data_IF_542776302956
#
_entry.id   IF_542776302956
#
_cell.length_a   1.000
_cell.length_b   1.000
_cell.length_c   1.000
_cell.angle_alpha   90.00
_cell.angle_beta   90.00
_cell.angle_gamma   90.00
#
_symmetry.space_group_name_H-M   'P 1'
#
loop_
_entity.id
_entity.type
_entity.pdbx_description
1 polymer ?
#
# COMPACT_ATOMS: atom_id res chain seq x y z
N UNK A 1 2.55 16.91 -21.31
CA UNK A 1 1.44 15.97 -21.83
C UNK A 1 1.54 14.52 -21.71
N UNK A 2 2.36 13.61 -21.75
CA UNK A 2 2.45 12.19 -21.09
C UNK A 2 2.68 12.33 -19.81
N UNK A 3 3.30 13.08 -18.77
CA UNK A 3 3.61 12.74 -17.58
C UNK A 3 2.45 13.14 -16.66
N UNK A 4 2.05 14.61 -17.17
CA UNK A 4 1.19 14.42 -16.35
C UNK A 4 -0.07 13.85 -15.96
N UNK A 5 -0.10 12.80 -17.13
CA UNK A 5 -1.33 11.32 -17.00
C UNK A 5 -1.15 10.73 -16.14
N UNK A 6 0.30 10.18 -16.01
CA UNK A 6 0.88 9.61 -15.13
C UNK A 6 1.54 9.61 -13.42
N UNK A 7 1.29 11.17 -13.41
CA UNK A 7 1.58 11.78 -12.31
C UNK A 7 1.07 11.88 -11.40
N UNK A 8 -0.73 11.47 -11.51
CA UNK A 8 -1.70 11.29 -10.60
C UNK A 8 -1.96 10.10 -9.96
N UNK A 9 -1.26 8.91 -9.97
CA UNK A 9 -1.62 7.68 -9.34
C UNK A 9 0.28 7.09 -9.00
N UNK A 10 0.66 6.79 -7.75
CA UNK A 10 0.76 5.37 -7.31
C UNK A 10 1.31 5.50 -5.83
N UNK A 11 0.91 4.97 -5.03
CA UNK A 11 1.31 4.71 -3.81
C UNK A 11 0.63 3.87 -2.98
N UNK A 12 1.42 2.76 -2.51
CA UNK A 12 0.98 2.54 -1.35
C UNK A 12 2.00 1.08 -0.76
N UNK A 13 2.20 0.45 0.41
CA UNK A 13 3.08 0.45 1.40
C UNK A 13 3.33 -1.40 1.34
N UNK A 14 4.76 -1.71 2.09
CA UNK A 14 5.29 -2.75 2.28
C UNK A 14 5.54 -3.77 3.67
N UNK A 15 5.11 -4.58 3.65
CA UNK A 15 5.26 -6.38 5.02
C UNK A 15 5.44 -5.79 6.33
N UNK A 16 5.32 -7.12 6.72
CA UNK A 16 5.69 -7.64 8.74
C UNK A 16 5.12 -8.60 8.93
N UNK A 17 5.96 -10.36 8.25
CA UNK A 17 4.95 -11.48 9.30
C UNK A 17 6.37 -12.01 10.06
N UNK A 18 6.08 -12.51 11.16
CA UNK A 18 6.88 -13.21 11.70
C UNK A 18 6.41 -15.28 11.70
N UNK A 19 7.06 -15.79 11.43
CA UNK A 19 6.57 -17.00 11.39
C UNK A 19 7.80 -17.75 11.61
N UNK A 20 8.58 -18.70 12.44
CA UNK A 20 9.42 -19.78 13.41
C UNK A 20 9.36 -21.02 11.91
N UNK A 21 10.06 -21.32 11.23
CA UNK A 21 10.44 -22.70 10.98
C UNK A 21 11.60 -23.17 10.07
N UNK A 22 12.90 -23.61 10.53
CA UNK A 22 13.45 -24.52 10.08
C UNK A 22 13.75 -24.27 8.28
N UNK A 23 14.21 -23.66 7.75
CA UNK A 23 15.41 -23.63 6.71
C UNK A 23 15.71 -22.24 6.18
N UNK A 24 16.94 -21.99 5.72
CA UNK A 24 17.77 -20.92 5.28
C UNK A 24 17.03 -19.96 4.04
N UNK A 25 16.07 -20.47 3.53
CA UNK A 25 14.85 -19.39 3.05
C UNK A 25 13.71 -18.50 3.86
N UNK A 26 13.14 -19.59 4.71
CA UNK A 26 12.63 -18.90 6.06
C UNK A 26 13.21 -18.49 7.18
N UNK A 27 13.89 -18.74 7.52
CA UNK A 27 14.78 -18.15 8.31
C UNK A 27 15.40 -16.90 8.05
N UNK A 28 16.07 -16.30 6.69
CA UNK A 28 15.94 -15.09 6.32
C UNK A 28 14.93 -14.65 6.34
N UNK A 29 13.19 -15.20 5.44
CA UNK A 29 12.03 -14.47 5.52
C UNK A 29 11.77 -13.77 6.61
N UNK A 30 12.22 -14.43 7.65
CA UNK A 30 11.62 -14.20 9.39
C UNK A 30 12.27 -12.90 10.20
N UNK A 31 13.53 -12.53 8.75
CA UNK A 31 13.94 -11.29 9.37
C UNK A 31 14.53 -10.36 8.29
N UNK A 32 13.25 -10.37 7.30
CA UNK A 32 13.36 -9.44 6.43
C UNK A 32 13.06 -8.09 6.50
N UNK A 33 12.41 -8.07 7.64
CA UNK A 33 12.14 -6.48 7.69
C UNK A 33 13.24 -5.87 8.18
N UNK A 34 14.41 -6.27 9.05
CA UNK A 34 15.71 -5.99 9.07
C UNK A 34 17.22 -5.95 8.24
N UNK A 35 16.09 -6.29 6.71
CA UNK A 35 17.03 -6.06 5.87
C UNK A 35 17.02 -4.88 5.37
N UNK A 36 18.26 -3.82 5.59
CA UNK A 36 17.98 -2.55 4.79
C UNK A 36 18.31 -2.44 3.05
N UNK A 37 18.67 -3.74 2.35
CA UNK A 37 18.89 -3.89 1.11
C UNK A 37 17.30 -4.52 0.15
N UNK A 38 17.18 -3.38 -0.57
CA UNK A 38 15.43 -3.70 -1.12
C UNK A 38 16.08 -5.23 -1.84
N UNK A 39 17.10 -4.95 -2.21
CA UNK A 39 17.37 -6.22 -4.01
C UNK A 39 16.99 -7.65 -2.80
N UNK A 40 17.99 -7.52 -1.88
CA UNK A 40 17.65 -8.77 -0.99
C UNK A 40 16.27 -9.29 -0.57
N UNK A 41 15.88 -8.18 -0.27
CA UNK A 41 14.45 -7.61 0.49
C UNK A 41 13.44 -8.55 -0.59
N UNK A 42 13.44 -8.43 -2.13
CA UNK A 42 12.50 -8.46 -3.37
C UNK A 42 13.26 -9.81 -3.51
N UNK A 43 14.52 -9.95 -3.89
CA UNK A 43 14.90 -11.65 -4.13
C UNK A 43 14.31 -12.53 -2.85
N UNK A 44 14.57 -12.22 -2.04
CA UNK A 44 14.10 -13.36 -1.02
C UNK A 44 12.48 -13.72 -0.65
N UNK A 45 11.89 -12.32 -1.35
CA UNK A 45 10.03 -12.65 -1.19
C UNK A 45 10.18 -13.90 -2.69
N UNK A 46 10.24 -12.97 -3.54
CA UNK A 46 10.32 -14.23 -4.55
C UNK A 46 10.42 -14.99 -4.86
N UNK A 47 11.56 -15.69 -4.49
CA UNK A 47 11.90 -16.73 -4.45
C UNK A 47 11.24 -17.54 -3.59
N UNK A 48 10.30 -17.38 -2.21
CA UNK A 48 9.40 -17.56 -1.14
C UNK A 48 8.25 -18.09 -1.60
N UNK A 49 7.85 -17.03 -2.42
CA UNK A 49 6.12 -17.25 -2.75
C UNK A 49 5.70 -18.26 -3.02
N UNK A 50 5.89 -19.02 -3.91
CA UNK A 50 5.66 -20.87 -4.02
C UNK A 50 5.91 -21.27 -2.77
N UNK A 51 6.40 -21.38 -1.87
CA UNK A 51 6.96 -22.35 -0.53
C UNK A 51 5.64 -21.55 0.29
N UNK A 52 5.28 -20.43 0.22
CA UNK A 52 4.34 -20.05 1.09
C UNK A 52 2.66 -20.09 0.44
N UNK A 53 2.49 -20.41 -0.42
CA UNK A 53 1.92 -20.92 -1.22
C UNK A 53 1.27 -22.43 -1.17
N UNK A 54 2.28 -23.35 -1.41
CA UNK A 54 2.26 -24.65 -0.59
C UNK A 54 1.83 -24.58 0.76
N UNK A 55 2.75 -23.87 1.80
CA UNK A 55 2.14 -24.02 3.25
C UNK A 55 0.75 -23.57 3.59
N UNK A 56 0.02 -22.51 2.56
CA UNK A 56 -1.36 -22.01 3.26
C UNK A 56 -2.30 -23.25 2.17
N UNK A 57 -1.67 -24.47 1.92
CA UNK A 57 -2.46 -25.37 1.43
C UNK A 57 -2.71 -26.06 2.59
N UNK A 58 -1.92 -26.06 3.18
CA UNK A 58 -2.33 -26.62 4.89
C UNK A 58 -3.58 -26.30 5.71
N UNK A 59 -3.53 -25.36 5.12
CA UNK A 59 -5.38 -24.98 5.48
C UNK A 59 -5.19 -23.79 7.10
N UNK A 60 -3.69 -23.65 7.23
CA UNK A 60 -3.45 -22.91 8.81
C UNK A 60 -3.86 -21.43 8.13
N UNK A 61 -4.80 -20.93 9.19
CA UNK A 61 -4.86 -19.39 8.80
C UNK A 61 -4.34 -18.81 9.03
N UNK A 62 -2.84 -18.64 9.97
CA UNK A 62 -1.56 -17.74 10.02
C UNK A 62 -0.86 -17.85 8.63
N UNK A 63 -0.31 -19.21 7.75
CA UNK A 63 0.14 -18.92 7.11
C UNK A 63 -0.48 -18.62 5.62
N UNK A 64 -1.83 -19.09 5.66
CA UNK A 64 -2.97 -18.51 4.51
C UNK A 64 -2.52 -16.74 4.39
N UNK A 65 -3.04 -15.93 5.29
CA UNK A 65 -2.80 -14.57 5.73
C UNK A 65 -1.30 -14.06 5.68
N UNK A 66 -0.48 -14.87 6.01
CA UNK A 66 1.23 -14.85 5.16
C UNK A 66 1.44 -14.90 4.19
N UNK A 67 0.72 -15.83 3.68
CA UNK A 67 0.42 -15.67 1.64
C UNK A 67 0.31 -14.37 1.34
N UNK A 68 -0.89 -14.24 1.58
CA UNK A 68 -1.55 -12.83 1.36
C UNK A 68 -1.07 -11.76 1.05
N UNK A 69 -0.25 -11.48 2.05
CA UNK A 69 0.50 -10.56 2.56
C UNK A 69 1.65 -10.36 1.53
N UNK A 70 2.34 -11.56 1.47
CA UNK A 70 3.51 -11.65 0.68
C UNK A 70 3.67 -11.38 -0.56
N UNK A 71 2.01 -11.63 -1.28
CA UNK A 71 1.78 -11.09 -2.86
C UNK A 71 1.76 -9.75 -2.74
N UNK A 72 0.93 -9.31 -1.92
CA UNK A 72 0.78 -7.51 -1.96
C UNK A 72 2.74 -6.95 -1.70
N UNK A 73 3.09 -7.54 -0.94
CA UNK A 73 4.29 -7.21 -0.65
C UNK A 73 5.45 -7.17 -1.61
N UNK A 74 5.22 -8.18 -2.39
CA UNK A 74 6.19 -8.46 -4.12
C UNK A 74 5.14 -7.58 -4.68
N UNK A 75 4.22 -7.12 -4.83
CA UNK A 75 3.22 -6.31 -6.26
C UNK A 75 4.03 -4.88 -5.70
N UNK A 76 4.10 -4.85 -4.76
CA UNK A 76 4.32 -3.45 -4.40
C UNK A 76 6.00 -3.09 -4.67
N UNK A 77 7.35 -4.14 -4.80
CA UNK A 77 8.17 -3.93 -5.42
C UNK A 77 7.79 -3.77 -7.22
N UNK A 78 6.85 -4.74 -7.80
CA UNK A 78 6.53 -4.29 -9.14
C UNK A 78 5.72 -2.80 -9.36
N UNK A 79 5.14 -2.55 -8.75
CA UNK A 79 4.70 -1.46 -8.70
C UNK A 79 6.07 -0.15 -8.60
N UNK A 80 6.90 -0.33 -7.43
CA UNK A 80 8.32 0.76 -7.57
C UNK A 80 9.12 0.45 -8.80
N UNK A 81 9.13 -0.80 -9.76
CA UNK A 81 9.66 -0.93 -10.82
C UNK A 81 8.60 -0.13 -11.90
N UNK A 82 7.42 -0.35 -11.98
CA UNK A 82 6.55 0.21 -12.99
C UNK A 82 6.63 1.46 -13.09
N UNK A 83 7.07 2.20 -11.27
CA UNK A 83 7.21 4.15 -11.57
C UNK A 83 8.40 4.23 -12.15
N UNK A 84 9.41 3.66 -11.97
CA UNK A 84 10.65 3.52 -12.23
C UNK A 84 10.74 3.73 -14.20
N UNK A 85 10.29 2.77 -14.48
CA UNK A 85 9.69 2.50 -16.31
C UNK A 85 9.14 4.21 -16.49
N UNK A 86 7.71 4.03 -15.56
CA UNK A 86 6.86 5.60 -16.33
C UNK A 86 7.61 6.76 -16.33
N UNK A 87 8.53 6.72 -15.35
CA UNK A 87 9.95 8.14 -15.27
C UNK A 87 10.69 7.98 -16.56
N UNK A 88 11.25 6.60 -16.73
CA UNK A 88 11.65 6.50 -17.56
C UNK A 88 11.09 7.18 -19.40
N UNK A 89 9.98 6.80 -19.53
CA UNK A 89 9.40 6.71 -20.91
C UNK A 89 9.37 5.31 -21.43
N UNK A 90 9.32 4.54 -20.44
CA UNK A 90 9.46 2.86 -20.86
C UNK A 90 8.02 2.84 -20.50
N UNK A 91 7.33 2.65 -21.32
CA UNK A 91 5.71 2.01 -21.49
C UNK A 91 5.34 0.53 -21.31
N UNK A 92 6.42 0.01 -22.13
CA UNK A 92 6.32 -1.57 -22.20
C UNK A 92 6.79 -2.45 -20.74
N UNK A 93 7.65 -2.00 -20.40
CA UNK A 93 8.19 -1.96 -19.09
C UNK A 93 7.25 -1.91 -18.06
N UNK A 94 6.92 -0.62 -17.83
CA UNK A 94 6.08 0.13 -17.04
C UNK A 94 4.14 -1.44 -17.34
N UNK A 95 4.03 -1.39 -18.42
CA UNK A 95 2.47 -2.14 -18.26
C UNK A 95 2.82 -3.81 -18.01
N UNK A 96 4.31 -4.41 -18.51
CA UNK A 96 4.57 -5.34 -17.85
C UNK A 96 4.14 -5.93 -16.73
N UNK A 97 5.16 -4.59 -16.04
CA UNK A 97 5.04 -4.30 -14.15
C UNK A 97 3.43 -4.33 -13.61
N UNK A 98 2.82 -3.30 -14.06
CA UNK A 98 1.13 -3.53 -13.72
C UNK A 98 0.64 -4.67 -13.95
N UNK A 99 0.84 -5.48 -14.63
CA UNK A 99 0.02 -6.45 -15.22
C UNK A 99 0.60 -7.69 -14.26
N UNK A 100 1.58 -7.46 -14.07
CA UNK A 100 2.60 -8.36 -12.81
C UNK A 100 1.85 -8.33 -11.38
N UNK A 101 1.53 -6.75 -11.21
CA UNK A 101 1.29 -6.73 -9.86
C UNK A 101 0.15 -7.12 -9.57
N UNK A 102 -0.54 -6.48 -10.35
CA UNK A 102 -2.39 -6.82 -10.48
C UNK A 102 -2.18 -8.79 -10.64
N UNK A 103 -1.86 -9.63 -10.97
CA UNK A 103 -1.99 -10.55 -11.06
C UNK A 103 -1.42 -11.00 -9.39
N UNK A 104 -0.87 -10.08 -9.04
CA UNK A 104 -0.35 -10.65 -7.46
C UNK A 104 -1.17 -10.12 -6.11
N UNK A 105 -2.03 -9.11 -6.95
CA UNK A 105 -3.17 -8.55 -5.98
C UNK A 105 -4.37 -9.21 -5.91
N UNK A 106 -4.29 -10.04 -7.27
CA UNK A 106 -5.68 -11.00 -7.22
C UNK A 106 -5.27 -11.70 -6.16
N UNK A 107 -4.21 -12.50 -6.47
CA UNK A 107 -3.64 -13.62 -5.42
C UNK A 107 -3.82 -13.06 -4.07
N UNK A 108 -3.36 -12.29 -3.39
CA UNK A 108 -3.16 -11.66 -2.54
C UNK A 108 -4.59 -11.57 -1.66
N UNK A 109 -5.25 -10.98 -2.55
CA UNK A 109 -6.79 -10.74 -2.29
C UNK A 109 -7.33 -12.06 -1.93
N UNK A 110 -7.45 -12.93 -3.01
CA UNK A 110 -8.16 -14.78 -2.45
C UNK A 110 -7.58 -15.05 -1.47
N UNK A 111 -6.40 -15.32 -1.19
CA UNK A 111 -5.69 -15.86 0.38
C UNK A 111 -6.36 -14.37 1.81
N UNK A 112 -6.42 -13.86 1.50
CA UNK A 112 -6.69 -13.04 3.03
C UNK A 112 -8.43 -12.72 2.66
N UNK A 113 -9.02 -13.25 1.83
CA UNK A 113 -10.82 -13.68 2.02
C UNK A 113 -10.99 -15.03 2.16
N UNK A 114 -9.93 -16.09 1.43
CA UNK A 114 -10.19 -17.50 2.06
C UNK A 114 -9.65 -17.52 3.99
N UNK A 115 -8.63 -16.69 4.26
CA UNK A 115 -8.86 -16.22 5.77
C UNK A 115 -9.78 -15.68 6.25
N UNK A 116 -10.44 -14.65 5.80
CA UNK A 116 -11.80 -14.19 6.19
C UNK A 116 -12.51 -15.43 6.41
N UNK A 117 -13.06 -15.91 5.27
CA UNK A 117 -14.43 -17.01 4.98
C UNK A 117 -14.19 -18.15 6.40
N UNK A 118 -13.28 -18.25 6.91
CA UNK A 118 -12.93 -19.39 8.27
C UNK A 118 -14.12 -18.63 9.34
N UNK A 119 -14.36 -17.45 9.14
CA UNK A 119 -15.29 -16.61 10.27
C UNK A 119 -16.89 -16.35 9.90
N UNK A 120 -16.94 -15.92 8.75
CA UNK A 120 -18.17 -15.67 8.07
C UNK A 120 -17.95 -16.37 6.44
N UNK A 121 -18.90 -17.09 5.83
CA UNK A 121 -18.91 -17.70 4.47
C UNK A 121 -19.57 -16.67 3.33
N UNK A 122 -19.87 -15.21 4.09
CA UNK A 122 -20.00 -14.24 3.14
C UNK A 122 -18.34 -14.10 2.18
N UNK A 123 -17.74 -14.03 2.92
CA UNK A 123 -16.50 -13.72 2.54
C UNK A 123 -16.01 -14.60 1.15
N UNK A 124 -16.26 -15.54 1.06
CA UNK A 124 -15.98 -16.71 0.18
C UNK A 124 -16.07 -15.95 -1.31
N UNK A 125 -17.06 -14.82 -1.66
CA UNK A 125 -17.81 -14.33 -2.84
C UNK A 125 -17.92 -12.66 -2.27
N UNK A 126 -17.32 -11.97 -1.70
CA UNK A 126 -17.33 -10.67 -1.14
C UNK A 126 -18.14 -10.01 -2.33
N UNK A 127 -17.61 -9.85 -3.57
CA UNK A 127 -18.10 -9.18 -5.26
C UNK A 127 -19.47 -9.40 -5.21
N UNK A 128 -20.09 -10.56 -4.72
CA UNK A 128 -21.61 -10.61 -5.14
C UNK A 128 -22.13 -10.42 -4.01
N UNK A 129 -21.89 -10.00 -2.63
CA UNK A 129 -22.68 -10.27 -1.40
C UNK A 129 -23.00 -8.11 -1.64
N UNK A 130 -24.30 -8.36 -1.58
CA UNK A 130 -24.60 -6.77 -1.19
C UNK A 130 -24.35 -5.79 -0.60
N UNK A 131 -24.11 -4.65 -0.25
CA UNK A 131 -23.18 -3.58 0.34
C UNK A 131 -23.97 -3.85 2.12
N UNK A 132 -25.16 -3.82 2.00
CA UNK A 132 -25.55 -3.53 3.48
C UNK A 132 -25.62 -4.95 4.25
N UNK A 133 -25.44 -6.59 3.58
CA UNK A 133 -25.32 -7.27 3.83
C UNK A 133 -23.54 -7.80 4.42
N UNK A 134 -22.83 -6.90 3.59
CA UNK A 134 -21.45 -7.05 3.55
C UNK A 134 -20.88 -6.16 4.73
N UNK A 135 -21.16 -5.02 4.75
CA UNK A 135 -21.11 -4.28 6.22
C UNK A 135 -21.73 -4.52 7.64
N UNK A 136 -22.89 -5.32 7.67
CA UNK A 136 -23.68 -5.83 8.85
C UNK A 136 -21.80 -7.02 9.01
N UNK A 137 -21.71 -8.09 8.12
CA UNK A 137 -20.88 -9.35 8.03
C UNK A 137 -19.90 -8.54 8.93
N UNK A 138 -18.95 -7.47 8.44
CA UNK A 138 -17.80 -6.49 9.04
C UNK A 138 -18.02 -6.46 10.51
N UNK A 139 -19.41 -6.08 10.45
CA UNK A 139 -19.36 -5.77 12.12
C UNK A 139 -19.54 -6.68 13.27
N UNK A 140 -19.42 -8.48 12.62
CA UNK A 140 -18.96 -9.68 13.36
C UNK A 140 -17.74 -9.43 14.34
N UNK A 141 -16.83 -9.03 12.62
CA UNK A 141 -15.35 -9.32 13.25
C UNK A 141 -14.82 -8.70 14.26
N UNK A 142 -14.18 -9.93 14.58
CA UNK A 142 -13.06 -9.56 15.89
C UNK A 142 -11.64 -8.99 15.81
N UNK A 143 -10.90 -8.28 16.62
CA UNK A 143 -9.81 -8.19 16.90
C UNK A 143 -8.80 -9.59 15.88
N UNK A 144 -8.65 -10.75 16.39
CA UNK A 144 -8.20 -11.71 15.66
C UNK A 144 -8.29 -11.67 14.05
N UNK A 145 -9.78 -11.15 13.46
CA UNK A 145 -9.68 -10.92 12.02
C UNK A 145 -8.89 -9.10 11.44
N UNK A 146 -8.35 -8.98 12.21
CA UNK A 146 -8.07 -7.36 11.50
C UNK A 146 -6.33 -7.55 10.45
N UNK A 147 -6.10 -8.75 10.72
CA UNK A 147 -4.93 -8.87 9.56
C UNK A 147 -5.32 -9.32 7.98
N UNK A 148 -6.31 -10.41 8.26
CA UNK A 148 -6.79 -10.96 6.97
C UNK A 148 -7.56 -9.90 6.16
N UNK A 149 -8.27 -8.96 7.43
CA UNK A 149 -9.14 -7.99 6.66
C UNK A 149 -8.48 -6.56 6.07
N UNK A 150 -7.30 -6.28 6.77
CA UNK A 150 -6.92 -4.70 5.99
C UNK A 150 -5.96 -5.53 5.15
N UNK A 151 -5.43 -7.02 4.72
CA UNK A 151 -4.86 -7.77 3.33
C UNK A 151 -5.96 -7.80 2.81
N UNK A 152 -6.61 -8.30 2.85
CA UNK A 152 -7.85 -8.08 1.87
C UNK A 152 -8.41 -6.62 1.45
N UNK A 153 -8.81 -5.60 1.96
CA UNK A 153 -9.09 -4.67 2.00
C UNK A 153 -7.27 -3.66 1.13
N UNK A 154 -6.31 -4.08 1.70
CA UNK A 154 -5.12 -3.57 0.95
C UNK A 154 -5.23 -3.82 -0.39
N UNK A 155 -5.25 -5.15 -0.34
CA UNK A 155 -5.09 -5.77 -2.18
C UNK A 155 -6.04 -5.25 -2.93
N UNK A 156 -7.21 -5.80 -2.52
CA UNK A 156 -8.67 -5.05 -3.66
C UNK A 156 -8.12 -3.49 -3.94
N UNK A 157 -7.90 -2.86 -2.89
CA UNK A 157 -7.96 -1.30 -3.32
C UNK A 157 -6.68 -0.93 -3.97
N UNK A 158 -5.29 -1.93 -3.86
CA UNK A 158 -4.37 -1.82 -4.96
C UNK A 158 -4.35 -2.15 -6.38
N UNK A 159 -5.66 -3.01 -6.61
CA UNK A 159 -5.23 -4.20 -7.45
C UNK A 159 -6.58 -3.38 -8.41
N UNK A 160 -7.57 -2.33 -7.87
CA UNK A 160 -8.52 -1.21 -8.56
C UNK A 160 -7.44 0.03 -8.70
N UNK A 161 -6.99 0.20 -7.80
CA UNK A 161 -5.89 1.22 -8.25
C UNK A 161 -5.20 1.37 -9.56
N UNK A 162 -4.41 0.28 -9.96
CA UNK A 162 -3.82 -0.52 -11.41
C UNK A 162 -5.06 -0.53 -12.49
N UNK A 163 -6.13 -0.81 -12.05
CA UNK A 163 -6.79 -0.70 -13.33
C UNK A 163 -8.29 0.07 -13.39
N UNK A 164 -7.88 1.46 -13.78
CA UNK A 164 -8.32 2.98 -13.62
C UNK A 164 -9.89 3.02 -14.81
N UNK A 165 -9.73 2.01 -15.71
CA UNK A 165 -10.66 2.20 -16.79
C UNK A 165 -11.87 1.54 -16.66
N UNK A 166 -12.17 0.31 -15.72
CA UNK A 166 -13.24 -0.36 -15.49
C UNK A 166 -14.17 0.65 -14.36
N UNK A 167 -15.26 0.74 -14.94
CA UNK A 167 -16.31 0.81 -13.86
C UNK A 167 -16.99 0.37 -13.27
N UNK A 168 -16.60 -0.93 -12.59
CA UNK A 168 -17.42 -2.05 -12.29
C UNK A 168 -16.35 -1.88 -10.55
N UNK A 169 -15.11 -0.97 -10.84
CA UNK A 169 -14.34 -0.58 -9.32
C UNK A 169 -14.82 0.07 -8.76
N UNK A 170 -16.02 1.36 -8.61
CA UNK A 170 -16.41 1.90 -7.54
C UNK A 170 -17.43 1.43 -6.53
N UNK A 171 -17.96 0.27 -6.68
CA UNK A 171 -19.09 -0.63 -5.56
C UNK A 171 -17.80 -1.20 -4.95
N UNK A 172 -16.56 -1.75 -5.62
CA UNK A 172 -15.48 -2.40 -4.56
C UNK A 172 -14.76 -1.32 -3.97
N UNK A 173 -14.63 -0.22 -4.62
CA UNK A 173 -13.97 0.71 -3.34
C UNK A 173 -14.61 0.86 -2.05
N UNK A 174 -15.89 1.14 -1.90
CA UNK A 174 -16.91 1.43 -1.27
C UNK A 174 -16.72 -0.42 -0.23
N UNK A 175 -16.23 -1.32 -0.56
CA UNK A 175 -16.22 -2.43 -0.09
C UNK A 175 -14.98 -2.63 0.36
N UNK A 176 -14.00 -1.64 -0.06
CA UNK A 176 -12.73 -1.67 0.38
C UNK A 176 -12.33 -0.63 1.51
N UNK A 177 -13.35 0.99 1.67
CA UNK A 177 -13.36 1.56 2.33
C UNK A 177 -14.06 1.33 3.64
N UNK A 178 -15.21 0.53 3.90
CA UNK A 178 -16.03 -0.31 4.90
C UNK A 178 -15.30 -1.36 5.60
N UNK A 179 -14.03 -2.11 4.76
CA UNK A 179 -13.09 -3.23 5.32
C UNK A 179 -11.77 -1.81 5.90
N UNK A 180 -11.53 -0.95 5.49
CA UNK A 180 -10.45 -0.29 6.55
C UNK A 180 -10.97 0.54 7.57
N UNK A 181 -12.29 1.06 7.35
CA UNK A 181 -12.89 1.66 9.02
C UNK A 181 -13.11 0.43 9.71
N UNK A 182 -13.57 -0.41 8.90
CA UNK A 182 -13.92 -1.74 10.34
C UNK A 182 -12.05 -2.57 11.07
N UNK A 183 -11.05 -2.28 10.16
CA UNK A 183 -10.12 -2.24 10.45
C UNK A 183 -9.74 -1.09 11.97
N UNK A 184 -9.44 0.20 11.16
CA UNK A 184 -9.88 1.35 12.70
C UNK A 184 -10.53 0.84 13.76
N UNK A 185 -11.65 0.67 13.77
CA UNK A 185 -12.77 0.46 14.63
C UNK A 185 -11.62 -0.72 15.90
N UNK A 186 -10.72 -1.86 15.00
CA UNK A 186 -10.75 -2.74 15.43
C UNK A 186 -9.63 -2.56 16.46
N UNK A 187 -8.42 -1.99 15.45
CA UNK A 187 -6.97 -2.12 15.95
C UNK A 187 -6.43 -1.00 15.10
N UNK A 188 -6.71 0.19 15.42
CA UNK A 188 -5.80 1.53 14.57
C UNK A 188 -4.53 1.25 14.57
N UNK A 189 -3.48 0.42 15.53
CA UNK A 189 -2.37 0.59 15.47
C UNK A 189 -1.80 -0.58 14.56
N UNK A 190 -2.75 -0.99 13.77
CA UNK A 190 -2.47 -2.27 13.16
C UNK A 190 -1.74 -2.01 12.36
N UNK A 191 -0.15 -2.88 12.15
CA UNK A 191 0.61 -2.78 10.82
C UNK A 191 1.10 -1.22 10.87
N UNK A 192 1.02 -0.25 11.36
CA UNK A 192 1.86 1.01 11.93
C UNK A 192 0.94 1.92 11.61
N UNK A 193 -0.53 1.41 11.90
CA UNK A 193 -1.72 2.27 11.67
C UNK A 193 -1.75 2.83 10.11
N UNK A 194 -1.05 1.64 9.30
CA UNK A 194 -1.15 1.96 8.02
C UNK A 194 -2.52 1.83 7.10
N UNK A 195 -3.80 1.64 8.16
CA UNK A 195 -5.55 1.70 7.54
C UNK A 195 -5.51 3.68 7.63
N UNK A 196 -4.75 3.92 8.44
CA UNK A 196 -4.67 5.69 8.22
C UNK A 196 -4.11 6.28 6.80
N UNK A 197 -3.14 5.31 6.45
CA UNK A 197 -2.71 5.97 5.23
C UNK A 197 -3.18 5.42 4.16
N UNK A 198 -4.23 4.77 4.33
CA UNK A 198 -5.07 4.08 3.23
C UNK A 198 -5.97 5.40 3.14
N UNK A 199 -6.53 5.90 3.78
CA UNK A 199 -7.29 7.37 4.33
C UNK A 199 -7.18 8.42 3.81
N UNK A 200 -5.11 8.76 4.46
CA UNK A 200 -4.54 9.79 3.56
C UNK A 200 -4.31 9.61 1.81
N UNK A 201 -4.17 8.44 1.44
CA UNK A 201 -4.84 8.45 -0.11
C UNK A 201 -5.74 8.84 -0.29
N UNK A 202 -7.11 8.23 0.14
CA UNK A 202 -8.48 8.37 -0.11
C UNK A 202 -8.66 9.91 0.01
N UNK A 203 -8.33 10.53 0.96
CA UNK A 203 -8.45 12.25 0.64
C UNK A 203 -8.11 12.57 -0.10
N UNK A 204 -6.22 12.52 -0.18
CA UNK A 204 -5.67 13.58 -0.89
C UNK A 204 -5.11 13.28 -2.37
N UNK A 205 -5.55 12.20 -3.01
CA UNK A 205 -5.17 11.84 -4.15
C UNK A 205 -6.77 12.01 -5.14
N UNK A 206 -7.88 12.73 -4.35
CA UNK A 206 -9.20 12.90 -5.64
C UNK A 206 -8.86 14.44 -5.75
N UNK A 207 -10.08 14.80 -6.55
CA UNK A 207 -9.96 16.22 -6.75
C UNK A 207 -11.02 16.68 -5.00
N UNK A 208 -11.42 17.81 -5.19
CA UNK A 208 -12.63 18.28 -4.34
C UNK A 208 -13.77 18.07 -4.82
N UNK A 209 -14.01 18.03 -5.99
CA UNK A 209 -15.03 17.92 -6.59
C UNK A 209 -15.36 16.38 -6.36
N UNK A 210 -14.89 15.51 -6.24
CA UNK A 210 -15.03 14.10 -6.07
C UNK A 210 -14.63 13.01 -4.74
N UNK A 211 -14.75 14.24 -3.75
CA UNK A 211 -14.32 14.32 -2.37
C UNK A 211 -13.25 13.78 -1.55
N UNK A 212 -12.12 14.94 -2.65
CA UNK A 212 -10.64 15.01 -2.42
C UNK A 212 -10.61 16.19 -1.06
N UNK A 213 -10.22 15.73 0.16
CA UNK A 213 -9.92 16.86 1.41
C UNK A 213 -8.24 16.80 2.38
N UNK A 214 -7.58 17.51 1.51
CA UNK A 214 -5.76 17.25 2.11
C UNK A 214 -6.10 17.32 3.79
N UNK A 215 -6.82 18.07 4.25
CA UNK A 215 -6.48 18.56 5.32
C UNK A 215 -7.19 17.11 6.33
N UNK A 216 -8.26 16.11 6.05
CA UNK A 216 -8.03 14.65 6.48
C UNK A 216 -7.42 13.64 6.32
N UNK A 217 -6.58 14.33 4.50
CA UNK A 217 -5.34 13.20 4.86
C UNK A 217 -4.33 13.89 5.64
N UNK A 218 -3.76 14.75 5.87
CA UNK A 218 -3.36 15.45 7.01
C UNK A 218 -3.19 14.55 8.15
N UNK A 219 -4.46 14.84 8.70
CA UNK A 219 -5.46 14.47 9.79
C UNK A 219 -4.88 13.06 10.08
N UNK A 220 -4.73 12.27 8.66
CA UNK A 220 -4.83 10.55 9.29
C UNK A 220 -3.27 10.57 9.19
N UNK A 221 -2.10 11.41 8.43
CA UNK A 221 -1.21 10.94 8.82
C UNK A 221 -0.42 11.48 9.94
N UNK A 222 -1.07 12.19 10.39
CA UNK A 222 -0.60 12.70 11.64
C UNK A 222 -0.94 11.58 13.04
N UNK A 223 -2.28 10.79 12.67
CA UNK A 223 -2.15 9.42 13.23
C UNK A 223 -1.20 8.88 13.57
N UNK A 224 -0.65 8.43 11.95
CA UNK A 224 0.67 7.77 12.02
C UNK A 224 1.52 7.88 12.66
N UNK A 225 2.32 9.34 12.82
CA UNK A 225 3.24 9.63 13.26
C UNK A 225 3.07 9.47 14.28
N UNK A 226 1.70 9.88 15.66
CA UNK A 226 1.27 9.78 16.75
C UNK A 226 1.69 8.09 17.59
N UNK A 227 1.40 7.33 16.33
CA UNK A 227 1.28 6.09 16.71
C UNK A 227 2.47 5.29 16.32
N UNK A 228 3.83 5.80 16.40
CA UNK A 228 4.97 5.37 15.89
C UNK A 228 6.48 6.31 15.92
N UNK A 229 6.06 7.27 16.74
CA UNK A 229 6.32 8.44 17.75
C UNK A 229 7.40 9.33 16.30
N UNK A 230 6.73 9.29 14.87
CA UNK A 230 7.74 9.67 13.98
C UNK A 230 8.18 8.71 12.82
N UNK A 231 8.73 7.73 13.74
CA UNK A 231 9.94 7.02 13.19
C UNK A 231 9.08 6.14 11.92
N UNK A 232 8.50 5.88 11.37
CA UNK A 232 7.82 5.51 10.32
C UNK A 232 7.15 6.22 9.23
N UNK A 233 8.74 6.47 8.46
CA UNK A 233 8.93 7.40 7.50
C UNK A 233 8.00 7.33 6.41
N UNK A 234 7.32 7.09 6.12
CA UNK A 234 6.28 6.77 5.02
C UNK A 234 5.51 7.59 5.58
N UNK A 235 4.67 7.74 6.08
CA UNK A 235 3.72 8.73 6.72
C UNK A 235 4.60 10.07 6.60
N UNK A 236 5.74 10.76 6.73
CA UNK A 236 6.32 11.43 6.09
C UNK A 236 6.27 12.01 4.29
N UNK A 237 6.35 10.57 3.75
CA UNK A 237 6.66 10.60 2.45
C UNK A 237 5.37 10.67 1.72
N UNK A 238 3.65 10.22 2.90
CA UNK A 238 2.64 10.91 2.65
C UNK A 238 2.31 11.90 2.92
N UNK A 239 2.50 12.82 3.67
CA UNK A 239 2.81 14.24 3.90
C UNK A 239 3.20 15.22 2.41
N UNK A 240 4.11 14.30 1.97
CA UNK A 240 4.46 15.34 0.50
C UNK A 240 3.80 15.33 0.06
N UNK A 241 3.43 13.97 -0.53
CA UNK A 241 2.47 13.03 -1.52
C UNK A 241 0.90 13.95 -1.50
N UNK A 242 0.74 13.60 -0.65
CA UNK A 242 -1.11 13.25 -0.28
C UNK A 242 -1.21 14.67 0.44
N UNK A 243 -0.63 15.64 0.96
CA UNK A 243 -1.03 17.08 1.73
C UNK A 243 -0.53 18.09 1.06
N UNK A 244 1.09 18.14 0.62
CA UNK A 244 1.91 19.51 0.21
C UNK A 244 1.43 19.40 -1.19
N UNK A 245 1.67 18.17 -1.85
CA UNK A 245 1.72 18.33 -3.28
C UNK A 245 -0.16 19.38 -3.75
N UNK A 246 -0.93 18.45 -3.28
CA UNK A 246 -2.58 19.13 -3.78
C UNK A 246 -2.65 20.61 -3.03
N UNK A 247 -1.88 20.92 -2.17
CA UNK A 247 -1.87 22.37 -1.56
C UNK A 247 -0.54 23.17 -2.25
N UNK A 248 -0.15 22.60 -3.17
CA UNK A 248 0.82 23.19 -3.72
C UNK A 248 2.33 24.19 -3.21
N UNK A 249 2.38 23.49 -1.94
CA UNK A 249 3.35 24.00 -0.67
C UNK A 249 4.41 23.04 -1.03
N UNK A 250 5.39 23.75 -1.98
CA UNK A 250 6.58 23.19 -2.79
C UNK A 250 7.89 22.81 -1.52
N UNK A 251 7.61 24.11 -0.33
CA UNK A 251 8.73 24.31 0.80
C UNK A 251 8.32 22.93 1.27
N UNK A 252 7.00 22.47 1.77
CA UNK A 252 6.73 21.27 2.64
C UNK A 252 7.20 20.59 2.56
N UNK A 253 6.60 19.97 0.68
CA UNK A 253 6.98 18.92 -0.49
C UNK A 253 8.33 18.13 -0.02
N UNK A 254 9.28 19.64 -0.43
CA UNK A 254 10.59 19.35 -0.22
C UNK A 254 11.36 18.83 1.03
N UNK A 255 11.26 19.80 2.04
CA UNK A 255 11.45 19.71 3.36
C UNK A 255 11.07 18.13 3.64
N UNK A 256 9.72 17.47 3.58
CA UNK A 256 9.25 16.44 4.28
C UNK A 256 10.23 15.23 3.33
N UNK A 257 10.01 15.33 2.33
CA UNK A 257 11.13 14.22 1.31
C UNK A 257 12.42 14.26 1.85
N UNK A 258 12.92 15.33 2.09
CA UNK A 258 14.35 15.75 2.53
C UNK A 258 14.75 14.80 3.76
N UNK A 259 13.84 14.97 4.71
CA UNK A 259 13.66 14.67 6.23
C UNK A 259 13.48 12.63 5.98
N UNK A 260 13.03 12.57 4.93
CA UNK A 260 13.07 10.86 5.25
C UNK A 260 14.36 10.18 4.66
N UNK A 261 14.69 11.21 3.55
CA UNK A 261 16.35 10.48 2.95
C UNK A 261 17.31 10.51 3.77
N UNK A 262 17.20 11.86 4.99
CA UNK A 262 18.24 12.02 5.98
C UNK A 262 18.04 11.13 7.34
N UNK A 263 17.44 10.79 7.16
CA UNK A 263 17.13 10.42 9.01
C UNK A 263 18.01 9.02 8.47
N UNK A 264 18.35 8.54 9.69
CA UNK A 264 19.15 7.11 10.19
C UNK A 264 17.84 6.08 9.76
N UNK A 265 18.88 5.35 9.29
CA UNK A 265 18.77 4.16 8.37
C UNK A 265 18.02 2.67 9.13
N UNK A 266 18.31 2.98 11.33
CA UNK A 266 17.88 2.18 12.24
C UNK A 266 16.72 3.00 12.91
N UNK A 267 16.09 4.25 12.32
CA UNK A 267 15.42 5.02 13.08
C UNK A 267 13.95 4.48 13.93
N UNK A 268 13.87 3.16 12.90
CA UNK A 268 12.49 2.18 13.68
C UNK A 268 13.56 0.99 13.67
N UNK A 269 14.03 0.45 14.82
CA UNK A 269 14.65 -0.45 15.21
C UNK A 269 13.97 -1.72 14.85
N UNK A 270 14.08 -2.53 13.66
CA UNK A 270 13.35 -3.77 13.21
C UNK A 270 12.72 -3.79 12.09
N UNK A 271 12.99 -2.72 11.58
CA UNK A 271 11.63 -2.30 10.39
C UNK A 271 12.47 -1.45 9.40
N UNK A 272 14.13 -1.62 9.15
CA UNK A 272 14.95 -1.04 8.51
C UNK A 272 14.77 -1.21 6.45
N UNK A 273 13.91 -2.29 6.26
CA UNK A 273 13.37 -2.67 5.27
C UNK A 273 12.09 -1.27 4.55
N UNK A 274 11.59 -0.84 5.72
CA UNK A 274 10.46 -0.12 5.40
C UNK A 274 11.22 1.15 5.70
N UNK A 275 11.98 1.64 6.17
CA UNK A 275 12.82 3.24 6.08
C UNK A 275 13.64 2.97 4.78
N UNK A 276 14.48 2.18 3.96
CA UNK A 276 14.64 1.77 3.33
C UNK A 276 13.34 2.10 1.86
N UNK A 277 13.15 1.84 1.74
CA UNK A 277 11.58 1.96 0.96
C UNK A 277 10.88 3.17 1.04
N UNK A 278 10.89 4.15 2.21
CA UNK A 278 10.55 5.25 2.18
C UNK A 278 11.58 6.07 1.92
N UNK A 279 13.28 6.18 1.65
CA UNK A 279 13.99 6.21 1.39
C UNK A 279 14.30 6.52 -0.05
N UNK A 280 13.92 5.71 -0.47
CA UNK A 280 14.42 4.95 -2.32
C UNK A 280 12.98 6.01 -2.75
N UNK A 281 11.58 5.85 -2.49
CA UNK A 281 10.83 6.73 -3.00
C UNK A 281 10.85 8.21 -3.00
N UNK A 282 11.13 8.52 -1.50
CA UNK A 282 11.69 9.90 -1.47
C UNK A 282 12.55 10.74 -2.19
N UNK A 283 13.89 9.79 -2.12
CA UNK A 283 14.51 10.40 -3.37
C UNK A 283 14.00 10.63 -4.94
N UNK A 284 13.60 9.56 -5.06
CA UNK A 284 12.81 9.37 -6.95
C UNK A 284 11.82 10.58 -6.70
N UNK A 285 11.09 10.85 -5.76
CA UNK A 285 9.46 11.64 -5.78
C UNK A 285 10.60 13.33 -5.57
N UNK A 286 12.00 13.80 -4.96
CA UNK A 286 12.33 14.70 -4.65
C UNK A 286 12.92 15.02 -5.95
N UNK A 287 13.67 14.26 -6.65
CA UNK A 287 14.33 14.26 -8.01
C UNK A 287 13.47 14.93 -9.04
N UNK A 288 11.87 14.78 -8.77
CA UNK A 288 11.06 15.18 -9.81
C UNK A 288 10.93 16.20 -9.43
N UNK A 289 10.73 16.92 -8.07
CA UNK A 289 9.81 17.97 -7.59
C UNK A 289 9.81 19.22 -8.38
N UNK A 290 10.80 19.54 -8.94
CA UNK A 290 10.66 20.90 -10.15
C UNK A 290 9.58 20.74 -11.13
N UNK A 291 9.56 19.48 -11.66
CA UNK A 291 8.61 19.23 -13.03
C UNK A 291 7.24 18.72 -12.43
N UNK A 292 7.31 18.85 -11.10
CA UNK A 292 5.93 18.59 -10.77
C UNK A 292 5.03 20.27 -10.20
N UNK A 293 6.24 20.74 -9.59
CA UNK A 293 5.41 22.47 -9.35
C UNK A 293 5.94 23.39 -10.54
N UNK A 294 6.16 23.00 -11.60
CA UNK A 294 6.44 23.70 -12.80
C UNK A 294 4.92 24.95 -13.19
N UNK A 295 5.07 25.81 -12.71
CA UNK A 295 3.51 26.72 -13.59
C UNK A 295 3.12 26.35 -14.71
N UNK A 296 4.16 26.44 -16.00
CA UNK A 296 3.84 26.46 -17.25
C UNK A 296 3.26 25.27 -17.74
N UNK A 297 3.19 23.94 -16.98
CA UNK A 297 2.93 23.03 -17.23
C UNK A 297 1.16 22.89 -17.06
N UNK A 298 0.36 23.84 -15.94
CA UNK A 298 -0.99 23.94 -16.15
C UNK A 298 -1.28 24.85 -17.26
N UNK A 299 -1.24 25.86 -18.48
CA UNK A 299 -1.57 26.14 -19.42
C UNK A 299 -2.03 25.28 -20.36
N UNK A 300 -0.97 24.24 -20.49
CA UNK A 300 -1.04 22.98 -21.52
C UNK A 300 -2.96 22.50 -22.08
N UNK A 301 -3.61 22.53 -20.86
CA UNK A 301 -5.03 21.64 -20.85
C UNK A 301 -6.25 23.10 -21.17
N UNK A 302 -6.22 24.13 -21.74
CA UNK A 302 -7.46 24.77 -22.13
C UNK A 302 -7.48 25.28 -23.65
N UNK A 303 -7.33 24.80 -24.25
CA UNK A 303 -7.93 24.80 -25.86
C UNK A 303 -8.49 23.71 -26.37
#
# INVERSE_FOLDING_TARGET
IMIHKYFRIQTLLLLLLPIFLGGCGLAKLSRIQKEGNLVVVESTLAKNLGTLERLAKTGNTGLIVKTARAHSSYSGFLEDKMEEAEIAGDSETADEMRSQAIAHYVRAEAYAFKALSKSDKTFEQPRTVEIPVFEKTLQKLKKKQVEPLFWAAYAMGRGISLQKDDPMQVIDLVRVELMMRRVLELDETFYFGSAHLFYAVYYGDRSPSIGGDPEKAKEHIEHVDKLNDGKFLMSKFYLARYYAYPKQDVKLYKQALQEVIDAPQDIYPGEEAATSLAKSRAKRWLDQADMLFDPDIEEGDSE
#
